data_IF_250187126397
#
_entry.id   IF_250187126397
#
_cell.length_a   1.000
_cell.length_b   1.000
_cell.length_c   1.000
_cell.angle_alpha   90.00
_cell.angle_beta   90.00
_cell.angle_gamma   90.00
#
_symmetry.space_group_name_H-M   'P 1'
#
loop_
_entity.id
_entity.type
_entity.pdbx_description
1 polymer ?
#
# COMPACT_ATOMS: atom_id res chain seq x y z
N UNK A 1 -21.41 -3.20 -22.10
CA UNK A 1 -20.60 -2.53 -23.11
C UNK A 1 -19.20 -2.73 -22.08
N UNK A 2 -18.03 -3.74 -22.32
CA UNK A 2 -16.72 -4.04 -21.55
C UNK A 2 -16.56 -2.81 -21.89
N UNK A 3 -16.01 -1.98 -21.47
CA UNK A 3 -14.89 -1.23 -22.00
C UNK A 3 -13.39 -1.81 -21.64
N UNK A 4 -12.53 -1.70 -22.56
CA UNK A 4 -10.78 -1.87 -22.18
C UNK A 4 -10.58 -1.76 -21.16
N UNK A 5 -10.42 -1.70 -20.08
CA UNK A 5 -9.75 -1.42 -19.36
C UNK A 5 -8.10 -1.53 -19.20
N UNK A 6 -7.69 -2.43 -19.70
CA UNK A 6 -6.11 -2.75 -20.32
C UNK A 6 -5.34 -1.52 -20.23
N UNK A 7 -4.66 -1.54 -19.21
CA UNK A 7 -3.20 -0.60 -18.80
C UNK A 7 -3.97 0.64 -18.38
N UNK A 8 -4.95 0.88 -17.52
CA UNK A 8 -5.37 2.43 -16.62
C UNK A 8 -4.59 2.12 -15.56
N UNK A 9 -4.34 0.75 -14.96
CA UNK A 9 -3.59 1.22 -13.67
C UNK A 9 -2.00 0.78 -14.56
N UNK A 10 -1.48 0.11 -14.68
CA UNK A 10 -0.47 0.41 -15.29
C UNK A 10 0.29 1.84 -15.77
N UNK A 11 -0.69 2.70 -16.39
CA UNK A 11 -0.79 4.39 -16.90
C UNK A 11 -0.18 5.32 -15.40
N UNK A 12 -1.37 4.41 -14.29
CA UNK A 12 -0.77 5.13 -13.22
C UNK A 12 0.11 4.64 -12.54
N UNK A 13 0.69 3.31 -12.30
CA UNK A 13 2.09 3.12 -11.73
C UNK A 13 3.42 3.98 -12.44
N UNK A 14 3.02 4.06 -13.68
CA UNK A 14 4.57 4.47 -14.76
C UNK A 14 4.12 6.21 -14.36
N UNK A 15 2.81 6.49 -14.33
CA UNK A 15 3.17 7.72 -14.02
C UNK A 15 3.80 8.50 -12.39
N UNK A 16 4.12 7.26 -11.71
CA UNK A 16 4.34 7.42 -10.08
C UNK A 16 3.37 7.50 -9.28
N UNK A 17 2.16 7.11 -9.65
CA UNK A 17 1.15 7.42 -8.58
C UNK A 17 0.61 5.85 -8.15
N UNK A 18 -0.23 5.57 -7.69
CA UNK A 18 -1.18 4.50 -6.91
C UNK A 18 -2.26 4.34 -7.86
N UNK A 19 -1.88 2.67 -7.78
CA UNK A 19 -3.53 2.70 -8.76
C UNK A 19 -4.45 1.89 -7.50
N UNK A 20 -5.42 2.20 -7.82
CA UNK A 20 -6.31 1.39 -6.63
C UNK A 20 -7.84 0.91 -7.02
N UNK A 21 -7.73 -0.11 -6.57
CA UNK A 21 -9.39 -0.72 -6.78
C UNK A 21 -10.20 -1.19 -5.63
N UNK A 22 -11.17 -1.11 -5.91
CA UNK A 22 -11.73 -1.79 -4.68
C UNK A 22 -12.66 -3.20 -4.92
N UNK A 23 -11.99 -4.14 -3.90
CA UNK A 23 -12.40 -5.03 -4.36
C UNK A 23 -14.24 -5.53 -3.84
N UNK A 24 -14.97 -6.55 -4.36
CA UNK A 24 -16.30 -6.94 -3.98
C UNK A 24 -16.30 -7.20 -2.39
N UNK A 25 -17.46 -7.22 -1.85
CA UNK A 25 -17.46 -7.77 -0.52
C UNK A 25 -18.03 -9.19 -0.51
N UNK A 26 -17.95 -9.76 -1.73
CA UNK A 26 -18.41 -10.95 -1.63
C UNK A 26 -17.65 -12.08 -1.66
N UNK A 27 -17.64 -13.30 -2.13
CA UNK A 27 -16.39 -14.16 -2.53
C UNK A 27 -15.88 -14.33 -3.83
N UNK A 28 -15.96 -13.34 -4.81
CA UNK A 28 -15.49 -12.81 -6.01
C UNK A 28 -14.20 -12.05 -5.81
N UNK A 29 -14.14 -11.56 -4.39
CA UNK A 29 -13.26 -10.60 -4.17
C UNK A 29 -11.75 -10.97 -4.65
N UNK A 30 -11.44 -12.84 -4.62
CA UNK A 30 -10.03 -13.10 -4.98
C UNK A 30 -10.26 -13.29 -6.19
N UNK A 31 -11.23 -13.39 -7.20
CA UNK A 31 -11.31 -12.96 -8.31
C UNK A 31 -10.78 -11.89 -9.18
N UNK A 32 -11.35 -10.94 -8.47
CA UNK A 32 -11.12 -9.45 -9.08
C UNK A 32 -9.97 -9.42 -8.85
N UNK A 33 -9.62 -9.29 -7.52
CA UNK A 33 -7.98 -9.26 -7.02
C UNK A 33 -6.91 -9.93 -8.43
N UNK A 34 -7.02 -10.86 -8.64
CA UNK A 34 -6.33 -11.76 -9.94
C UNK A 34 -6.29 -11.22 -11.04
N UNK A 35 -7.89 -10.51 -10.83
CA UNK A 35 -7.64 -9.97 -12.68
C UNK A 35 -6.67 -8.83 -13.38
N UNK A 36 -7.32 -7.99 -11.77
CA UNK A 36 -6.46 -6.07 -11.74
C UNK A 36 -5.03 -6.79 -11.92
N UNK A 37 -4.32 -7.48 -10.59
CA UNK A 37 -3.04 -7.79 -10.97
C UNK A 37 -2.65 -7.83 -11.48
N UNK A 38 -3.17 -9.58 -12.26
CA UNK A 38 -2.51 -9.91 -13.87
C UNK A 38 -2.42 -8.39 -15.12
N UNK A 39 -3.60 -8.18 -15.23
CA UNK A 39 -3.84 -7.16 -16.04
C UNK A 39 -2.99 -5.86 -15.91
N UNK A 40 -2.54 -5.67 -14.78
CA UNK A 40 -1.29 -4.39 -14.71
C UNK A 40 -0.13 -4.61 -14.07
N UNK A 41 0.67 -5.98 -13.79
CA UNK A 41 1.50 -6.36 -13.75
C UNK A 41 1.95 -7.26 -15.28
N UNK A 42 1.27 -7.54 -15.75
CA UNK A 42 1.47 -7.88 -17.44
C UNK A 42 1.68 -6.72 -18.76
N UNK A 43 0.36 -5.44 -18.57
CA UNK A 43 0.66 -4.34 -18.82
C UNK A 43 2.28 -3.54 -18.52
N UNK A 44 2.57 -3.43 -17.46
CA UNK A 44 4.03 -3.02 -16.85
C UNK A 44 4.99 -4.07 -17.12
N UNK A 45 4.74 -5.36 -17.93
CA UNK A 45 5.67 -6.32 -18.77
C UNK A 45 6.86 -6.92 -17.26
N UNK A 46 6.53 -6.81 -16.86
CA UNK A 46 6.98 -8.32 -15.43
C UNK A 46 7.18 -9.15 -16.40
N UNK A 47 7.88 -10.28 -15.60
CA UNK A 47 7.97 -11.68 -16.17
C UNK A 47 7.37 -12.53 -16.01
N UNK A 48 6.47 -13.44 -16.78
CA UNK A 48 5.05 -14.13 -16.67
C UNK A 48 5.69 -14.70 -15.73
N UNK A 49 6.02 -15.73 -15.21
CA UNK A 49 5.85 -16.45 -14.01
C UNK A 49 5.72 -15.30 -12.32
N UNK A 50 6.39 -14.77 -12.42
CA UNK A 50 6.80 -13.39 -11.81
C UNK A 50 5.26 -12.40 -11.57
N UNK A 51 4.09 -12.45 -12.51
CA UNK A 51 2.91 -12.29 -12.73
C UNK A 51 2.20 -13.18 -11.82
N UNK A 52 2.27 -14.57 -12.36
CA UNK A 52 1.54 -15.94 -11.86
C UNK A 52 1.84 -15.98 -10.61
N UNK A 53 2.71 -15.95 -9.77
CA UNK A 53 2.89 -15.95 -8.41
C UNK A 53 2.71 -14.42 -7.61
N UNK A 54 2.85 -13.53 -7.93
CA UNK A 54 1.70 -12.60 -7.59
C UNK A 54 0.48 -12.22 -7.85
N UNK A 55 -0.41 -12.87 -8.66
CA UNK A 55 -1.43 -13.32 -8.65
C UNK A 55 -1.90 -14.51 -7.97
N UNK A 56 -1.15 -15.29 -7.26
CA UNK A 56 -1.31 -16.35 -6.30
C UNK A 56 -1.08 -15.86 -4.86
N UNK A 57 -0.26 -14.67 -4.91
CA UNK A 57 -0.25 -14.18 -3.93
C UNK A 57 -1.56 -13.11 -3.45
N UNK A 58 -1.96 -12.56 -4.27
CA UNK A 58 -2.78 -11.38 -3.62
C UNK A 58 -4.36 -12.15 -3.98
N UNK A 59 -3.95 -13.41 -4.38
CA UNK A 59 -5.91 -13.60 -4.30
C UNK A 59 -5.50 -14.74 -2.75
N UNK A 60 -4.00 -14.72 -1.89
CA UNK A 60 -4.51 -15.45 -0.64
C UNK A 60 -4.62 -13.99 0.27
N UNK A 61 -3.94 -12.66 0.36
CA UNK A 61 -4.71 -11.85 0.79
C UNK A 61 -6.20 -11.72 0.06
N UNK A 62 -6.46 -11.59 -0.43
CA UNK A 62 -7.93 -11.29 -0.83
C UNK A 62 -8.62 -11.94 -0.13
N UNK A 63 -8.44 -13.38 -0.32
CA UNK A 63 -8.91 -14.32 0.45
C UNK A 63 -8.99 -14.27 1.82
N UNK A 64 -8.03 -14.14 2.99
CA UNK A 64 -8.10 -13.71 4.19
C UNK A 64 -8.83 -12.29 4.32
N UNK A 65 -8.76 -11.66 3.56
CA UNK A 65 -9.86 -10.47 3.88
C UNK A 65 -10.93 -10.55 3.72
N UNK A 66 -11.46 -11.54 2.61
CA UNK A 66 -12.97 -12.14 2.35
C UNK A 66 -13.61 -12.73 3.96
N UNK A 67 -12.63 -13.53 4.40
CA UNK A 67 -12.70 -14.67 5.38
C UNK A 67 -12.59 -13.63 6.86
N UNK A 68 -11.62 -13.29 6.48
CA UNK A 68 -11.43 -12.64 8.42
C UNK A 68 -11.66 -11.44 8.51
N UNK A 69 -11.57 -10.71 7.75
CA UNK A 69 -12.40 -8.68 8.11
C UNK A 69 -13.95 -8.76 7.51
N UNK A 70 -14.53 -9.50 6.36
CA UNK A 70 -15.50 -9.27 5.84
C UNK A 70 -16.96 -10.41 6.60
N UNK A 71 -16.19 -11.08 7.43
CA UNK A 71 -16.76 -12.12 8.10
C UNK A 71 -17.37 -13.19 7.58
N UNK A 72 -18.00 -12.80 6.19
CA UNK A 72 -19.11 -13.64 5.57
C UNK A 72 -20.60 -13.10 5.62
N UNK A 73 -20.45 -11.88 6.11
CA UNK A 73 -21.57 -11.00 6.24
C UNK A 73 -22.16 -10.44 5.48
N UNK A 74 -23.83 -10.20 4.97
CA UNK A 74 -24.33 -9.81 4.09
C UNK A 74 -24.26 -8.42 3.50
N UNK A 75 -23.95 -8.09 2.75
CA UNK A 75 -23.69 -6.75 1.81
C UNK A 75 -24.35 -5.98 1.94
N UNK A 76 -25.99 -6.15 2.66
CA UNK A 76 -26.90 -4.81 3.26
C UNK A 76 -26.64 -4.03 4.31
N UNK A 77 -25.53 -4.20 5.12
CA UNK A 77 -25.48 -3.84 6.32
C UNK A 77 -23.43 -2.74 6.26
N UNK A 78 -23.08 -3.24 5.32
CA UNK A 78 -21.86 -2.99 4.76
C UNK A 78 -21.42 -1.35 4.74
N UNK A 79 -21.02 -0.48 5.36
CA UNK A 79 -20.40 1.18 5.07
C UNK A 79 -19.61 1.35 3.52
N UNK A 80 -20.55 2.04 2.46
CA UNK A 80 -19.48 2.10 1.46
C UNK A 80 -18.16 2.70 1.64
N UNK A 81 -17.87 3.16 3.06
CA UNK A 81 -16.18 3.48 3.28
C UNK A 81 -15.29 2.05 3.54
N UNK A 82 -14.50 1.89 3.88
CA UNK A 82 -13.55 0.95 4.09
C UNK A 82 -13.91 -0.71 3.72
N UNK A 83 -14.22 -0.72 2.30
CA UNK A 83 -14.45 -1.75 1.70
C UNK A 83 -13.11 -2.08 1.37
N UNK A 84 -12.99 -3.08 1.00
CA UNK A 84 -11.45 -3.67 0.87
C UNK A 84 -10.78 -3.24 -0.48
N UNK A 85 -8.97 -2.77 -0.71
CA UNK A 85 -8.58 -2.57 -2.05
C UNK A 85 -7.71 -3.41 -2.21
N UNK A 86 -7.07 -3.29 -3.26
CA UNK A 86 -5.77 -3.66 -3.99
C UNK A 86 -5.36 -2.63 -4.66
N UNK A 87 -4.38 -2.35 -3.56
CA UNK A 87 -2.93 -1.00 -4.22
C UNK A 87 -1.99 -1.19 -5.01
N UNK A 88 -1.39 -0.89 -6.22
CA UNK A 88 -0.70 -1.35 -6.91
C UNK A 88 0.57 0.28 -7.53
N UNK A 89 1.96 -0.11 -6.72
CA UNK A 89 2.46 1.17 -7.14
C UNK A 89 3.73 0.73 -7.38
N UNK A 90 5.08 1.54 -7.67
CA UNK A 90 6.02 1.29 -8.16
C UNK A 90 6.89 2.16 -6.98
N UNK A 91 7.67 1.52 -6.11
CA UNK A 91 9.27 2.71 -5.86
C UNK A 91 10.73 2.06 -6.44
N UNK A 92 11.27 3.05 -6.73
CA UNK A 92 12.36 3.43 -6.93
C UNK A 92 13.75 3.25 -6.10
N UNK A 93 13.46 3.26 -4.97
CA UNK A 93 14.39 2.92 -3.91
C UNK A 93 14.21 1.30 -3.63
N UNK A 94 15.42 0.65 -4.34
CA UNK A 94 14.75 -0.82 -4.20
C UNK A 94 14.47 -1.63 -5.27
N UNK A 95 14.20 -0.81 -6.39
CA UNK A 95 13.69 -1.13 -7.55
C UNK A 95 12.33 -1.95 -7.24
N UNK A 96 11.45 -2.12 -7.06
CA UNK A 96 10.03 -2.76 -7.20
C UNK A 96 8.59 -2.54 -7.19
N UNK A 97 7.89 -3.01 -7.58
CA UNK A 97 6.51 -3.19 -7.67
C UNK A 97 6.03 -3.66 -6.17
N UNK A 98 5.27 -2.55 -5.83
CA UNK A 98 4.46 -2.95 -4.18
C UNK A 98 3.16 -3.45 -5.01
N UNK A 99 2.69 -4.39 -4.10
CA UNK A 99 0.97 -5.07 -4.07
C UNK A 99 0.62 -5.10 -2.66
N UNK A 100 -0.41 -4.08 -2.66
CA UNK A 100 -0.97 -3.80 -1.47
C UNK A 100 -2.71 -4.35 -1.35
N UNK A 101 -2.83 -4.94 -0.27
CA UNK A 101 -4.60 -5.95 -0.08
C UNK A 101 -4.60 -4.51 1.32
N UNK A 102 -5.85 -3.65 1.25
CA UNK A 102 -6.05 -3.12 2.35
C UNK A 102 -7.61 -3.80 2.90
N UNK A 103 -7.56 -4.17 4.12
CA UNK A 103 -9.05 -3.84 4.78
C UNK A 103 -8.92 -3.08 6.62
N UNK A 104 -10.47 -2.93 6.24
CA UNK A 104 -10.54 -1.77 7.36
C UNK A 104 -11.35 -2.83 8.90
N UNK A 105 -11.13 -4.41 8.57
CA UNK A 105 -10.39 -4.67 10.27
C UNK A 105 -9.20 -4.26 10.81
N UNK A 106 -9.54 -4.42 12.26
CA UNK A 106 -8.57 -4.13 13.69
C UNK A 106 -7.37 -4.44 13.45
N UNK A 107 -6.20 -3.83 13.34
CA UNK A 107 -4.57 -4.62 13.82
C UNK A 107 -4.49 -5.13 15.08
N UNK A 108 -4.11 -6.39 15.12
CA UNK A 108 -3.61 -7.67 15.81
C UNK A 108 -2.44 -6.77 16.73
N UNK A 109 -1.39 -6.24 16.12
CA UNK A 109 -0.24 -5.78 17.03
C UNK A 109 0.80 -6.43 16.19
N UNK A 110 0.39 -7.45 15.27
CA UNK A 110 1.73 -8.41 15.17
C UNK A 110 1.26 -8.70 13.55
N UNK A 111 2.61 -8.69 12.60
CA UNK A 111 2.74 -9.81 11.66
C UNK A 111 3.40 -10.57 12.01
N UNK A 112 2.69 -11.94 11.65
CA UNK A 112 2.96 -13.37 11.53
C UNK A 112 4.18 -13.26 11.20
N UNK A 113 5.00 -13.64 11.87
CA UNK A 113 6.66 -14.12 11.55
C UNK A 113 6.75 -15.47 12.30
N UNK A 114 7.86 -16.72 11.37
CA UNK A 114 8.45 -17.50 12.29
C UNK A 114 7.68 -18.49 12.37
N UNK A 115 7.47 -19.38 13.47
CA UNK A 115 6.81 -20.02 13.60
C UNK A 115 5.32 -20.01 13.87
N UNK A 116 4.67 -18.42 14.03
CA UNK A 116 3.36 -18.06 13.92
C UNK A 116 3.09 -18.12 12.57
N UNK A 117 3.36 -18.61 11.05
CA UNK A 117 3.25 -18.55 10.25
C UNK A 117 2.58 -20.21 9.73
N UNK A 118 3.00 -21.14 10.35
CA UNK A 118 2.97 -22.43 10.55
C UNK A 118 1.67 -22.62 11.60
N UNK A 119 0.55 -22.99 10.97
CA UNK A 119 -0.27 -23.68 12.30
C UNK A 119 -0.22 -25.26 12.46
N UNK A 120 -0.83 -25.32 13.39
CA UNK A 120 -1.12 -26.63 13.37
C UNK A 120 -2.18 -27.36 11.76
N UNK A 121 -1.47 -28.39 11.80
CA UNK A 121 -2.15 -29.19 10.03
C UNK A 121 -3.87 -28.90 10.30
N UNK A 122 -4.19 -28.98 11.38
CA UNK A 122 -5.96 -28.73 11.00
C UNK A 122 -6.57 -26.78 11.30
N UNK A 123 -5.57 -26.64 11.23
CA UNK A 123 -5.88 -24.81 10.77
C UNK A 123 -5.49 -24.66 9.30
N UNK A 124 -6.57 -24.31 8.80
CA UNK A 124 -6.23 -23.67 7.27
C UNK A 124 -5.86 -22.06 7.62
N UNK A 125 -6.31 -21.26 8.39
CA UNK A 125 -6.16 -20.03 8.62
C UNK A 125 -4.42 -20.03 9.07
N UNK A 126 -3.77 -19.53 7.79
CA UNK A 126 -2.38 -18.93 8.03
C UNK A 126 -1.09 -19.67 6.86
N UNK A 127 -1.40 -20.68 6.00
CA UNK A 127 -0.92 -21.05 4.64
C UNK A 127 -0.87 -20.14 4.14
N UNK A 128 -2.20 -19.75 3.75
CA UNK A 128 -1.84 -18.26 2.46
C UNK A 128 -0.96 -17.70 2.76
N UNK A 129 0.00 -17.01 4.37
CA UNK A 129 0.70 -16.01 4.34
C UNK A 129 2.02 -17.13 4.15
N UNK A 130 1.95 -18.40 4.66
CA UNK A 130 3.59 -19.12 4.38
C UNK A 130 3.55 -18.96 2.58
N UNK A 131 2.26 -19.52 1.75
CA UNK A 131 2.98 -19.16 0.39
C UNK A 131 3.02 -18.27 -0.39
N UNK A 132 2.80 -16.82 0.26
CA UNK A 132 3.08 -15.18 0.25
C UNK A 132 4.50 -15.29 0.67
N UNK A 133 4.90 -15.67 1.36
CA UNK A 133 6.73 -15.78 2.50
C UNK A 133 7.24 -16.62 1.20
N UNK A 134 6.77 -17.55 0.76
CA UNK A 134 7.72 -18.43 0.25
C UNK A 134 8.29 -17.88 -1.01
N UNK A 135 6.62 -17.33 -1.94
CA UNK A 135 7.18 -16.71 -3.62
C UNK A 135 7.66 -15.32 -3.19
N UNK A 136 7.45 -14.34 -2.23
CA UNK A 136 8.25 -13.64 -1.86
C UNK A 136 9.55 -13.74 -1.62
N UNK A 137 9.95 -14.86 -0.49
CA UNK A 137 11.50 -15.38 -0.89
C UNK A 137 12.10 -15.63 -2.10
N UNK A 138 11.22 -16.61 -2.78
CA UNK A 138 11.97 -17.08 -4.51
C UNK A 138 12.34 -16.04 -4.82
N UNK A 139 11.36 -14.91 -5.16
CA UNK A 139 11.60 -13.79 -6.10
C UNK A 139 12.70 -12.65 -5.61
N UNK A 140 13.24 -12.83 -4.37
CA UNK A 140 14.43 -12.12 -3.45
C UNK A 140 13.32 -10.87 -2.89
N UNK A 141 11.77 -10.56 -2.87
CA UNK A 141 11.01 -9.96 -2.46
C UNK A 141 11.41 -9.57 -1.25
N UNK A 142 10.30 -8.95 -0.85
CA UNK A 142 9.67 -9.13 0.42
C UNK A 142 8.29 -8.61 0.41
N UNK A 143 7.83 -9.28 1.97
CA UNK A 143 6.13 -9.00 2.51
C UNK A 143 5.97 -8.63 3.97
N UNK A 144 4.82 -7.99 4.36
CA UNK A 144 4.82 -7.78 5.24
C UNK A 144 3.29 -6.79 5.51
N UNK A 145 3.04 -7.01 6.86
CA UNK A 145 1.95 -6.00 6.97
C UNK A 145 1.93 -4.58 8.21
N UNK A 146 1.09 -3.63 8.28
CA UNK A 146 0.91 -2.61 8.84
C UNK A 146 -0.35 -1.75 8.97
N UNK A 147 -0.30 -0.99 9.97
CA UNK A 147 -1.20 0.13 9.53
C UNK A 147 -1.87 0.75 8.65
N UNK A 148 -2.91 1.20 7.74
CA UNK A 148 -3.01 2.02 7.06
C UNK A 148 -4.08 3.03 7.09
N UNK A 149 -4.62 3.37 6.21
CA UNK A 149 -6.06 3.75 5.74
C UNK A 149 -6.47 3.42 4.58
N UNK A 150 -7.51 3.93 4.68
CA UNK A 150 -8.22 3.93 2.82
C UNK A 150 -7.76 4.99 1.99
N UNK A 151 -7.36 4.20 0.61
CA UNK A 151 -7.66 5.51 -0.08
C UNK A 151 -9.15 5.89 -1.17
N UNK A 152 -9.96 4.74 -1.10
CA UNK A 152 -11.53 4.88 -1.36
C UNK A 152 -12.04 5.03 -0.51
N UNK A 153 -13.41 5.72 -0.86
CA UNK A 153 -14.59 6.76 -0.30
C UNK A 153 -14.41 8.11 0.04
N UNK A 154 -15.37 8.60 0.52
CA UNK A 154 -15.52 10.00 0.44
C UNK A 154 -14.93 10.58 2.01
N UNK A 155 -14.70 9.34 2.97
CA UNK A 155 -13.75 9.81 4.24
C UNK A 155 -12.52 8.27 4.43
N UNK A 156 -11.65 8.61 4.54
CA UNK A 156 -10.61 7.59 4.68
C UNK A 156 -10.84 7.10 5.98
N UNK A 157 -10.74 5.62 5.94
CA UNK A 157 -11.27 4.53 7.44
C UNK A 157 -9.70 4.53 7.73
N UNK A 158 -9.20 4.08 8.75
CA UNK A 158 -8.18 3.30 9.19
C UNK A 158 -8.73 2.04 9.30
N UNK A 159 -7.53 0.95 9.04
CA UNK A 159 -6.99 -0.13 8.84
C UNK A 159 -6.07 -0.82 9.06
N UNK A 160 -6.05 -1.78 7.99
CA UNK A 160 -4.56 -2.28 7.98
C UNK A 160 -4.58 -2.76 6.57
N UNK A 161 -3.00 -3.21 6.16
CA UNK A 161 -2.81 -3.46 4.76
C UNK A 161 -1.64 -4.78 4.79
N UNK A 162 -1.83 -5.70 4.49
CA UNK A 162 -1.02 -7.39 3.92
C UNK A 162 -0.33 -6.47 2.75
N UNK A 163 0.63 -6.48 2.13
CA UNK A 163 1.83 -5.79 1.21
C UNK A 163 2.63 -7.09 0.56
N UNK A 164 2.39 -7.35 -0.73
CA UNK A 164 3.92 -7.99 -1.06
C UNK A 164 4.90 -7.11 -2.05
N UNK A 165 6.19 -6.80 -2.39
CA UNK A 165 7.22 -6.32 -2.99
C UNK A 165 8.04 -7.28 -3.75
N UNK A 166 8.10 -7.30 -5.04
CA UNK A 166 8.65 -8.06 -5.95
C UNK A 166 9.87 -7.23 -6.69
N UNK A 167 10.93 -7.57 -6.76
CA UNK A 167 11.33 -6.66 -7.60
C UNK A 167 11.75 -6.59 -8.93
N UNK A 168 11.80 -5.31 -9.84
CA UNK A 168 11.62 -5.40 -11.24
C UNK A 168 12.77 -4.73 -11.58
N UNK A 169 13.02 -5.35 -13.08
CA UNK A 169 14.26 -4.72 -13.95
C UNK A 169 13.90 -3.85 -14.79
N UNK A 170 12.41 -3.69 -14.84
CA UNK A 170 11.85 -2.90 -15.62
C UNK A 170 12.14 -0.96 -14.88
N UNK A 171 12.69 -0.36 -15.74
CA UNK A 171 12.85 1.07 -14.99
C UNK A 171 12.10 1.89 -15.34
N UNK A 172 10.88 2.09 -14.82
CA UNK A 172 10.01 2.82 -14.82
C UNK A 172 11.05 4.08 -13.74
N UNK A 173 11.17 5.29 -15.01
CA UNK A 173 11.18 6.39 -14.34
C UNK A 173 9.51 7.44 -14.34
N UNK A 174 9.21 7.25 -13.13
CA UNK A 174 8.48 8.45 -13.00
C UNK A 174 8.66 9.58 -13.76
N UNK A 175 7.78 10.89 -13.96
CA UNK A 175 7.99 12.16 -14.62
C UNK A 175 8.64 12.40 -13.63
N UNK A 176 9.61 13.64 -14.00
CA UNK A 176 10.70 14.19 -13.38
C UNK A 176 9.81 15.32 -12.51
N UNK A 177 10.10 15.48 -11.15
CA UNK A 177 9.10 16.68 -10.81
C UNK A 177 10.17 17.39 -9.72
N UNK A 178 9.48 18.78 -10.16
CA UNK A 178 10.48 19.54 -8.98
C UNK A 178 10.17 19.42 -7.61
N UNK A 179 10.82 20.08 -6.56
CA UNK A 179 10.67 19.75 -5.51
C UNK A 179 9.68 20.82 -4.70
N UNK A 180 9.26 21.20 -4.97
CA UNK A 180 7.64 22.21 -5.20
C UNK A 180 6.26 21.29 -5.02
N UNK A 181 6.28 21.07 -6.70
CA UNK A 181 5.62 20.32 -6.97
C UNK A 181 5.36 19.09 -6.27
N UNK A 182 6.43 17.87 -6.35
CA UNK A 182 6.73 16.66 -5.40
C UNK A 182 5.90 17.00 -3.63
N UNK A 183 6.35 18.37 -2.90
CA UNK A 183 5.92 18.42 -1.62
C UNK A 183 4.28 19.02 -1.93
N UNK A 184 3.75 19.33 -2.85
CA UNK A 184 2.31 19.87 -2.73
C UNK A 184 1.69 17.92 -3.47
N UNK A 185 2.16 17.53 -3.96
CA UNK A 185 1.81 16.08 -4.34
C UNK A 185 1.52 15.15 -3.02
N UNK A 186 2.99 15.19 -2.57
CA UNK A 186 2.86 14.39 -1.05
C UNK A 186 1.73 14.92 -0.23
N UNK A 187 1.51 15.99 0.02
CA UNK A 187 0.43 16.94 0.65
C UNK A 187 -0.97 16.33 0.58
N UNK A 188 -1.08 16.41 -1.06
CA UNK A 188 -2.44 16.54 -1.54
C UNK A 188 -2.78 14.70 -1.09
N UNK A 189 -1.73 13.96 -1.12
CA UNK A 189 -2.16 12.71 -0.86
C UNK A 189 -2.31 12.18 0.30
N UNK A 190 -1.42 13.25 1.61
CA UNK A 190 -1.57 12.61 2.61
C UNK A 190 -3.29 13.35 3.07
N UNK A 191 -3.53 14.75 2.86
CA UNK A 191 -4.65 15.30 2.78
C UNK A 191 -5.97 14.53 2.61
N UNK A 192 -5.56 14.07 1.25
CA UNK A 192 -6.46 12.43 0.41
C UNK A 192 -6.74 11.34 1.83
N UNK A 193 -5.71 11.24 2.42
CA UNK A 193 -5.82 10.23 3.81
C UNK A 193 -6.23 10.71 4.87
N UNK A 194 -6.81 12.09 4.63
CA UNK A 194 -7.46 12.62 5.81
C UNK A 194 -6.31 12.72 6.97
N UNK A 195 -5.15 12.82 6.45
CA UNK A 195 -4.41 13.00 7.80
C UNK A 195 -3.86 15.09 7.86
N UNK A 196 -4.02 15.75 8.53
CA UNK A 196 -3.88 16.69 8.92
C UNK A 196 -4.65 17.32 10.26
N UNK A 197 -4.60 18.71 10.23
CA UNK A 197 -3.95 19.97 9.55
C UNK A 197 -2.72 20.21 9.02
N UNK A 198 -2.10 20.16 8.09
CA UNK A 198 -0.38 19.93 7.02
C UNK A 198 -0.22 21.71 6.56
N UNK A 199 0.89 21.76 7.23
CA UNK A 199 1.63 23.05 7.16
C UNK A 199 2.44 22.67 5.90
N UNK A 200 2.73 23.18 5.00
CA UNK A 200 3.67 23.81 3.67
C UNK A 200 3.94 24.49 3.71
N UNK A 201 5.65 24.92 3.94
CA UNK A 201 6.60 26.33 3.90
C UNK A 201 7.01 25.78 2.47
N UNK A 202 7.09 27.06 1.85
CA UNK A 202 7.90 26.42 -0.25
C UNK A 202 9.26 27.87 0.21
N UNK A 203 10.15 27.62 -0.40
CA UNK A 203 11.34 29.12 -0.25
C UNK A 203 12.75 28.15 -1.12
N UNK A 204 13.41 29.42 -1.60
CA UNK A 204 14.95 29.12 -2.03
C UNK A 204 14.77 27.55 -2.33
N UNK A 205 14.01 27.09 -3.45
CA UNK A 205 14.18 25.59 -3.81
C UNK A 205 14.09 24.37 -3.40
N UNK A 206 13.40 24.95 -2.20
CA UNK A 206 13.43 23.63 -1.34
C UNK A 206 11.54 23.73 -0.74
N UNK A 207 10.84 22.80 0.02
CA UNK A 207 9.49 22.87 0.66
C UNK A 207 9.81 21.98 1.84
N UNK A 208 9.03 22.41 3.43
CA UNK A 208 9.30 21.39 4.25
C UNK A 208 7.95 21.74 4.86
N UNK A 209 6.95 20.20 5.02
CA UNK A 209 5.97 19.58 5.07
C UNK A 209 6.13 19.50 6.37
N UNK A 210 5.20 20.25 7.26
CA UNK A 210 5.42 19.27 8.76
C UNK A 210 3.96 18.95 9.01
N UNK A 211 3.70 17.65 9.08
CA UNK A 211 2.55 16.67 9.83
C UNK A 211 1.73 16.78 11.09
N UNK A 212 3.31 16.51 11.89
CA UNK A 212 2.80 16.55 13.25
C UNK A 212 4.31 17.52 13.71
N UNK A 213 4.33 16.92 14.86
CA UNK A 213 5.67 17.53 16.04
C UNK A 213 6.40 16.38 15.51
N UNK A 214 6.14 14.88 14.95
CA UNK A 214 7.07 13.74 15.42
C UNK A 214 7.35 13.65 14.07
N UNK A 215 6.70 14.20 12.94
CA UNK A 215 6.62 14.09 11.49
C UNK A 215 7.09 15.14 10.43
N UNK A 216 8.09 14.90 10.45
CA UNK A 216 8.84 16.37 8.96
C UNK A 216 9.26 16.05 7.92
N UNK A 217 9.07 16.29 7.06
CA UNK A 217 9.19 16.26 5.68
C UNK A 217 9.72 17.73 5.29
N UNK A 218 11.72 17.76 4.92
CA UNK A 218 12.29 18.56 3.81
C UNK A 218 12.26 17.95 2.57
N UNK A 219 12.07 18.56 1.56
CA UNK A 219 12.21 18.69 0.32
C UNK A 219 13.16 19.39 -1.07
N UNK A 220 14.46 19.13 -0.93
CA UNK A 220 15.26 19.32 -1.32
C UNK A 220 16.33 19.14 -2.33
N UNK A 221 16.67 19.12 -3.77
CA UNK A 221 17.89 18.46 -4.24
C UNK A 221 17.19 17.09 -4.97
N UNK A 222 16.05 17.23 -5.40
CA UNK A 222 15.24 16.32 -5.94
C UNK A 222 14.86 14.72 -4.91
N UNK A 223 15.17 15.16 -3.61
CA UNK A 223 15.12 14.17 -2.42
C UNK A 223 14.42 14.60 -1.17
N UNK A 224 13.22 13.90 -0.97
CA UNK A 224 12.40 13.82 0.66
C UNK A 224 13.37 13.52 1.25
N UNK A 225 13.91 14.33 2.38
CA UNK A 225 14.50 13.68 4.00
C UNK A 225 13.39 13.46 4.98
N UNK A 226 12.99 12.67 5.25
CA UNK A 226 11.32 12.11 6.52
C UNK A 226 12.02 11.89 7.70
N UNK A 227 11.77 12.57 8.61
CA UNK A 227 12.07 12.82 9.78
C UNK A 227 10.75 11.91 10.55
N UNK A 228 10.98 10.92 11.14
CA UNK A 228 9.98 10.03 12.04
C UNK A 228 10.28 10.01 13.39
N UNK A 229 9.54 9.45 14.00
CA UNK A 229 9.91 8.71 15.65
C UNK A 229 10.59 7.55 15.72
N UNK A 230 11.82 8.00 16.32
CA UNK A 230 12.74 6.47 16.41
C UNK A 230 14.23 6.95 15.99
N UNK A 231 13.97 7.83 15.09
CA UNK A 231 15.97 8.48 15.29
C UNK A 231 16.15 8.24 13.54
N UNK A 232 16.13 7.27 12.68
CA UNK A 232 16.28 7.73 11.71
C UNK A 232 15.49 7.93 10.71
N UNK A 233 16.60 9.24 9.98
CA UNK A 233 15.89 9.97 9.05
C UNK A 233 16.06 8.96 7.95
N UNK A 234 15.15 8.84 7.15
CA UNK A 234 15.09 8.26 5.61
C UNK A 234 15.13 9.52 4.47
N UNK A 235 15.76 8.99 3.46
CA UNK A 235 15.75 9.43 2.79
C UNK A 235 15.60 8.92 0.96
N UNK A 236 14.27 9.52 0.41
CA UNK A 236 13.81 9.39 -0.61
C UNK A 236 13.82 9.91 -2.22
N UNK A 237 13.92 9.53 -3.04
CA UNK A 237 14.22 10.09 -4.41
C UNK A 237 12.62 11.11 -4.42
N UNK A 238 12.62 12.03 -4.84
CA UNK A 238 11.26 12.63 -4.84
C UNK A 238 10.21 12.09 -6.40
N UNK A 239 10.16 10.69 -6.70
CA UNK A 239 9.74 10.37 -7.53
C UNK A 239 8.99 9.19 -6.31
N UNK A 240 9.45 8.34 -5.49
CA UNK A 240 8.84 7.79 -4.32
C UNK A 240 7.94 8.82 -3.80
N UNK A 241 7.37 9.45 -4.19
CA UNK A 241 6.23 10.90 -3.39
C UNK A 241 5.32 9.32 -2.76
N UNK A 242 4.61 8.35 -3.19
CA UNK A 242 3.43 7.03 -3.25
C UNK A 242 4.06 6.79 -1.65
N UNK A 243 5.64 5.94 -1.81
CA UNK A 243 6.38 5.67 -0.49
C UNK A 243 6.24 6.23 0.47
N UNK A 244 6.67 7.66 0.13
CA UNK A 244 7.01 8.47 1.43
C UNK A 244 5.53 8.44 1.40
N UNK A 245 4.45 8.48 1.38
CA UNK A 245 2.88 9.12 1.97
C UNK A 245 2.61 7.53 2.72
N UNK A 246 2.84 6.49 2.00
CA UNK A 246 2.61 5.66 2.70
C UNK A 246 3.47 5.37 4.35
N UNK A 247 4.61 5.89 4.21
CA UNK A 247 5.36 5.54 5.27
C UNK A 247 4.56 6.74 6.19
N UNK A 248 4.44 7.96 5.91
CA UNK A 248 3.84 8.97 7.11
C UNK A 248 2.60 8.21 7.21
N UNK A 249 1.43 7.69 6.42
CA UNK A 249 0.42 7.64 6.61
C UNK A 249 0.36 5.92 7.55
N UNK A 250 1.37 4.80 7.71
CA UNK A 250 1.76 4.08 8.55
C UNK A 250 2.14 4.78 10.06
N UNK A 251 3.19 5.47 10.18
CA UNK A 251 3.20 6.21 11.38
C UNK A 251 2.76 6.90 11.88
N UNK A 252 1.84 7.70 11.20
CA UNK A 252 0.74 8.31 11.95
C UNK A 252 -0.40 7.53 12.82
N UNK A 253 -0.90 6.43 12.10
CA UNK A 253 -1.55 5.48 12.38
C UNK A 253 -1.10 4.85 13.65
N UNK A 254 0.26 4.15 13.86
CA UNK A 254 0.85 3.65 14.98
C UNK A 254 1.15 5.15 16.35
N UNK A 255 1.32 6.45 16.04
CA UNK A 255 1.64 6.97 16.79
C UNK A 255 -0.25 7.38 17.52
N UNK A 256 -1.06 6.97 16.62
CA UNK A 256 -2.79 7.36 17.16
C UNK A 256 -3.17 6.52 18.16
N UNK A 257 -2.41 4.93 17.28
CA UNK A 257 -2.75 4.05 18.31
C UNK A 257 -2.23 4.13 19.91
N UNK A 258 -0.69 4.42 19.94
CA UNK A 258 -0.51 4.91 21.34
C UNK A 258 -0.87 6.00 22.12
N UNK A 259 -1.66 6.68 22.02
CA UNK A 259 -2.76 8.02 22.30
C UNK A 259 -3.69 7.21 22.65
N UNK A 260 -4.48 6.48 21.72
CA UNK A 260 -5.90 5.82 22.58
C UNK A 260 -5.63 4.30 22.95
N UNK A 261 -4.68 3.60 23.87
CA UNK A 261 -4.58 2.17 24.30
C UNK A 261 -6.02 1.95 25.07
N UNK A 262 -6.82 1.45 24.40
CA UNK A 262 -8.30 0.37 24.98
C UNK A 262 -9.29 1.48 24.97
N UNK A 263 -10.72 1.45 23.99
CA UNK A 263 -11.40 1.41 24.40
C UNK A 263 -11.93 -0.01 24.09
#
# INVERSE_FOLDING_TARGET
>A
MRGSSDGAGAGVVRAGGCAVWALPPEARCAGVAREVVRETLGALRLPQGMVDDAVTMVSELATNVFVHALGGRPVAVMPTAGLPEVQIYARRQGAEIVVRVFDSAAWCGSVPSGASLRPPPERESGRGLELVNALAVEHRGRWGAHRSRSRLGSRPVSGKVVYFALPTAVAWCPPRRDCLEAARELRRLLDARGIGPLHLAEGWRMAVLSVRAEITVWVRDGTFFVTLPGGDGACHPVCDVVEVAEQIVRCNEDLNARIRPGV
#
